data_IF_832280983759
#
_entry.id   IF_832280983759
#
_cell.length_a   1.000
_cell.length_b   1.000
_cell.length_c   1.000
_cell.angle_alpha   90.00
_cell.angle_beta   90.00
_cell.angle_gamma   90.00
#
_symmetry.space_group_name_H-M   'P 1'
#
loop_
_entity.id
_entity.type
_entity.pdbx_description
1 polymer ?
#
# COMPACT_ATOMS: atom_id res chain seq x y z
N UNK A 1 4.98 5.36 -27.94
CA UNK A 1 5.87 5.16 -26.83
C UNK A 1 7.09 3.84 -27.67
N UNK A 2 8.07 3.53 -27.21
CA UNK A 2 9.16 3.12 -27.61
C UNK A 2 9.64 2.25 -26.14
N UNK A 3 9.76 1.18 -27.01
CA UNK A 3 10.57 -0.02 -25.88
C UNK A 3 11.66 -0.70 -26.67
N UNK A 4 13.16 -0.73 -25.91
CA UNK A 4 13.79 -1.58 -26.46
C UNK A 4 14.33 -2.42 -25.19
N UNK A 5 15.22 -3.70 -25.90
CA UNK A 5 16.01 -4.08 -25.16
C UNK A 5 17.72 -3.82 -24.78
N UNK A 6 18.44 -3.73 -23.50
CA UNK A 6 19.68 -3.37 -23.40
C UNK A 6 19.98 -4.50 -22.46
N UNK A 7 21.76 -4.86 -22.97
CA UNK A 7 22.56 -6.00 -21.97
C UNK A 7 22.56 -5.34 -20.65
N UNK A 8 22.36 -5.72 -19.36
CA UNK A 8 23.08 -5.49 -17.99
C UNK A 8 24.27 -5.35 -18.07
N UNK A 9 24.79 -4.04 -17.55
CA UNK A 9 26.52 -4.54 -17.54
C UNK A 9 27.03 -4.10 -16.37
N UNK A 10 25.84 -4.36 -15.24
CA UNK A 10 26.11 -4.38 -14.00
C UNK A 10 26.74 -5.69 -12.95
N UNK A 11 27.20 -5.76 -11.91
CA UNK A 11 27.49 -6.80 -11.24
C UNK A 11 26.78 -8.03 -11.01
N UNK A 12 25.27 -7.34 -10.83
CA UNK A 12 23.95 -8.39 -10.94
C UNK A 12 23.51 -8.83 -11.98
N UNK A 13 23.99 -8.97 -13.02
CA UNK A 13 24.31 -9.09 -14.85
C UNK A 13 23.74 -11.08 -14.56
N UNK A 14 24.49 -11.61 -13.96
CA UNK A 14 24.03 -13.40 -13.59
C UNK A 14 22.41 -13.26 -12.93
N UNK A 15 22.14 -12.72 -12.42
CA UNK A 15 20.50 -12.87 -12.33
C UNK A 15 19.51 -11.59 -12.93
N UNK A 16 20.44 -10.59 -13.07
CA UNK A 16 19.57 -9.49 -14.11
C UNK A 16 19.93 -9.30 -15.54
N UNK A 17 20.27 -10.25 -16.36
CA UNK A 17 20.64 -9.94 -17.52
C UNK A 17 20.64 -8.72 -18.73
N UNK A 18 19.41 -8.45 -18.39
CA UNK A 18 18.94 -7.57 -19.40
C UNK A 18 17.96 -6.62 -18.43
N UNK A 19 17.98 -5.23 -19.50
CA UNK A 19 16.96 -4.61 -18.88
C UNK A 19 15.68 -4.02 -20.04
N UNK A 20 14.31 -3.53 -20.17
CA UNK A 20 13.40 -2.83 -21.11
C UNK A 20 13.55 -1.55 -20.65
N UNK A 21 13.95 -0.90 -21.50
CA UNK A 21 13.70 0.33 -21.36
C UNK A 21 12.59 1.51 -22.15
N UNK A 22 11.89 1.42 -21.63
CA UNK A 22 10.29 1.92 -22.21
C UNK A 22 10.59 3.37 -22.05
N UNK A 23 10.26 4.18 -23.14
CA UNK A 23 10.35 5.72 -23.25
C UNK A 23 8.45 5.93 -23.38
N UNK A 24 8.25 6.91 -22.43
CA UNK A 24 6.81 7.77 -23.25
C UNK A 24 7.21 8.92 -23.43
N UNK A 25 6.41 9.59 -25.35
CA UNK A 25 6.58 10.33 -25.34
C UNK A 25 5.95 11.59 -24.71
N UNK A 26 6.56 12.97 -25.19
CA UNK A 26 5.97 14.17 -24.11
C UNK A 26 4.96 14.45 -24.21
N UNK A 27 3.91 15.05 -23.29
CA UNK A 27 2.89 15.63 -24.27
C UNK A 27 3.03 17.36 -24.62
N UNK A 28 3.72 17.39 -24.11
CA UNK A 28 4.17 19.09 -24.25
C UNK A 28 5.84 19.12 -25.31
N UNK A 29 6.14 20.02 -25.47
CA UNK A 29 7.15 20.37 -26.41
C UNK A 29 8.47 20.35 -24.88
N UNK A 30 7.95 21.18 -23.82
CA UNK A 30 8.49 21.43 -22.56
C UNK A 30 8.69 20.24 -21.79
N UNK A 31 8.24 18.93 -22.12
CA UNK A 31 8.24 18.13 -20.74
C UNK A 31 9.27 16.90 -21.24
N UNK A 32 10.33 16.61 -20.70
CA UNK A 32 11.22 15.10 -20.22
C UNK A 32 10.83 14.14 -20.99
N UNK A 33 11.01 13.29 -21.79
CA UNK A 33 10.82 11.67 -21.61
C UNK A 33 10.88 11.19 -20.95
N UNK A 34 9.77 10.40 -20.52
CA UNK A 34 9.69 9.62 -18.93
C UNK A 34 10.32 8.67 -19.43
N UNK A 35 11.31 7.85 -18.69
CA UNK A 35 12.00 6.97 -18.68
C UNK A 35 11.51 5.63 -18.06
N UNK A 36 11.46 4.68 -18.21
CA UNK A 36 11.36 3.52 -17.04
C UNK A 36 12.54 2.37 -17.80
N UNK A 37 13.09 1.79 -16.86
CA UNK A 37 13.99 0.58 -16.61
C UNK A 37 12.92 -0.98 -16.07
N UNK A 38 12.55 -1.54 -16.81
CA UNK A 38 11.97 -3.05 -16.38
C UNK A 38 13.23 -4.00 -15.88
N UNK A 39 13.56 -4.44 -15.28
CA UNK A 39 14.52 -5.55 -14.92
C UNK A 39 14.09 -7.06 -15.99
N UNK A 40 15.05 -7.67 -16.92
CA UNK A 40 14.12 -8.84 -16.79
C UNK A 40 15.31 -10.17 -15.90
N UNK A 41 14.77 -11.15 -15.10
CA UNK A 41 15.32 -11.68 -14.81
C UNK A 41 15.62 -13.37 -14.99
N UNK A 42 16.45 -14.12 -14.68
CA UNK A 42 16.84 -15.18 -15.29
C UNK A 42 16.44 -15.95 -14.39
N UNK A 43 15.47 -17.11 -14.18
CA UNK A 43 14.79 -18.05 -13.66
C UNK A 43 15.04 -19.49 -14.16
N UNK A 44 15.37 -20.77 -13.15
CA UNK A 44 16.02 -21.39 -14.04
C UNK A 44 14.36 -22.54 -13.55
N UNK A 45 13.50 -22.70 -14.32
CA UNK A 45 12.28 -23.25 -13.82
C UNK A 45 12.33 -24.82 -14.99
N UNK A 46 12.42 -26.47 -14.05
CA UNK A 46 12.72 -27.25 -14.49
C UNK A 46 13.83 -27.61 -15.62
N UNK A 47 14.52 -27.54 -14.98
CA UNK A 47 16.19 -27.27 -16.09
C UNK A 47 16.20 -26.38 -17.04
N UNK A 48 15.16 -25.59 -17.42
CA UNK A 48 15.19 -24.27 -18.66
C UNK A 48 15.37 -23.04 -17.84
N UNK A 49 16.12 -22.52 -18.63
CA UNK A 49 16.29 -21.39 -18.41
C UNK A 49 15.20 -20.30 -18.23
N UNK A 50 14.35 -19.32 -18.06
CA UNK A 50 13.03 -18.80 -18.32
C UNK A 50 13.58 -16.78 -18.09
N UNK A 51 13.36 -15.92 -18.82
CA UNK A 51 13.51 -14.59 -18.39
C UNK A 51 12.14 -14.19 -18.23
N UNK A 52 11.90 -13.62 -17.25
CA UNK A 52 10.67 -12.81 -16.18
C UNK A 52 11.23 -11.61 -16.12
N UNK A 53 10.10 -11.05 -16.28
CA UNK A 53 9.85 -9.21 -15.96
C UNK A 53 8.69 -8.77 -15.52
N UNK A 54 8.28 -7.97 -14.64
CA UNK A 54 6.74 -7.62 -13.83
C UNK A 54 6.69 -6.17 -14.78
N UNK A 55 5.58 -5.96 -14.98
CA UNK A 55 4.98 -4.43 -15.82
C UNK A 55 3.70 -4.40 -14.96
N UNK A 56 3.83 -3.10 -13.67
CA UNK A 56 2.46 -2.75 -13.12
C UNK A 56 1.73 -3.89 -13.06
N UNK A 57 2.13 -5.48 -11.85
CA UNK A 57 1.62 -6.71 -11.74
C UNK A 57 0.76 -7.35 -12.37
N UNK A 58 1.77 -6.95 -13.99
CA UNK A 58 1.46 -8.24 -15.29
C UNK A 58 3.03 -9.43 -14.90
N UNK A 59 2.90 -10.22 -14.88
CA UNK A 59 4.11 -11.26 -14.63
C UNK A 59 4.21 -11.55 -16.27
N UNK A 60 5.45 -11.38 -16.87
CA UNK A 60 5.50 -12.07 -18.24
C UNK A 60 6.64 -12.67 -18.02
N UNK A 61 6.66 -13.95 -18.68
CA UNK A 61 7.46 -14.56 -18.52
C UNK A 61 7.58 -15.94 -20.21
N UNK A 62 8.90 -16.18 -20.61
CA UNK A 62 9.01 -15.62 -21.67
C UNK A 62 10.34 -17.24 -21.96
N UNK A 63 11.02 -17.47 -23.18
CA UNK A 63 11.37 -18.54 -23.46
C UNK A 63 13.00 -17.31 -23.88
N UNK A 64 12.73 -16.43 -23.89
CA UNK A 64 13.77 -15.18 -24.69
C UNK A 64 13.71 -14.14 -23.94
N UNK A 65 14.82 -12.88 -23.77
CA UNK A 65 14.58 -11.42 -23.77
C UNK A 65 13.87 -10.81 -25.00
N UNK A 66 13.97 -11.48 -25.99
CA UNK A 66 13.32 -11.01 -27.11
C UNK A 66 11.68 -11.20 -27.32
N UNK A 67 11.63 -12.32 -26.35
CA UNK A 67 9.71 -12.54 -26.50
C UNK A 67 9.51 -11.63 -25.58
N UNK A 68 10.20 -11.33 -24.54
CA UNK A 68 9.79 -10.53 -23.38
C UNK A 68 9.47 -8.73 -23.76
N UNK A 69 9.91 -8.67 -24.96
CA UNK A 69 10.55 -7.23 -25.29
C UNK A 69 9.26 -7.29 -26.01
N UNK A 70 8.76 -8.26 -26.86
CA UNK A 70 7.53 -7.99 -27.60
C UNK A 70 6.08 -8.29 -27.02
N UNK A 71 6.17 -8.72 -25.79
CA UNK A 71 4.84 -8.96 -25.13
C UNK A 71 4.97 -7.51 -24.35
N UNK A 72 5.93 -7.17 -23.55
CA UNK A 72 5.78 -5.81 -23.67
C UNK A 72 5.63 -4.45 -24.14
N UNK A 73 6.11 -4.48 -25.48
CA UNK A 73 5.16 -4.42 -26.51
C UNK A 73 3.74 -3.71 -27.19
N UNK A 74 3.11 -4.87 -27.08
CA UNK A 74 2.07 -5.50 -26.86
C UNK A 74 1.39 -4.82 -25.30
N UNK A 75 1.27 -4.86 -24.38
CA UNK A 75 1.12 -4.88 -23.18
C UNK A 75 1.27 -3.55 -22.42
N UNK A 76 2.49 -2.52 -22.68
CA UNK A 76 2.65 -1.78 -22.11
C UNK A 76 1.81 -0.74 -23.01
N UNK A 77 1.39 -0.24 -23.63
CA UNK A 77 0.56 0.78 -24.47
C UNK A 77 -0.83 0.58 -24.00
N UNK A 78 -1.40 -0.41 -23.50
CA UNK A 78 -2.62 -0.74 -22.87
C UNK A 78 -2.55 -0.03 -21.51
N UNK A 79 -1.66 -0.27 -21.00
CA UNK A 79 -1.12 0.99 -19.45
C UNK A 79 -0.87 1.84 -19.11
N UNK A 80 -1.04 2.50 -20.34
CA UNK A 80 -0.67 3.70 -20.49
C UNK A 80 -2.05 5.17 -20.74
N UNK A 81 -2.46 5.51 -19.69
CA UNK A 81 -3.44 6.87 -19.57
C UNK A 81 -3.20 8.10 -19.75
N UNK A 82 -3.50 8.62 -20.44
CA UNK A 82 -3.36 10.38 -20.61
C UNK A 82 -1.28 10.58 -20.40
N UNK A 83 -0.68 9.51 -20.97
CA UNK A 83 0.71 10.03 -21.25
C UNK A 83 1.27 9.61 -19.94
N UNK A 84 0.43 8.67 -19.05
CA UNK A 84 0.93 8.10 -17.76
C UNK A 84 0.74 6.89 -17.71
N UNK A 85 2.05 5.78 -16.49
CA UNK A 85 2.39 4.84 -16.26
C UNK A 85 1.25 5.39 -14.66
N UNK A 86 0.51 3.99 -14.26
CA UNK A 86 -0.41 3.76 -13.31
C UNK A 86 0.81 4.22 -11.91
N UNK A 87 0.22 4.74 -11.00
CA UNK A 87 0.69 5.35 -9.52
C UNK A 87 0.42 3.97 -8.77
N UNK A 88 -0.89 3.17 -8.30
CA UNK A 88 -1.03 2.31 -8.13
C UNK A 88 -1.46 1.02 -8.82
N UNK A 89 -1.78 -0.31 -7.91
CA UNK A 89 -2.66 -1.13 -8.61
C UNK A 89 -3.74 -1.95 -7.90
N UNK A 90 -4.84 -1.80 -8.01
CA UNK A 90 -6.00 -2.46 -7.39
C UNK A 90 -5.72 -4.17 -8.06
N UNK A 91 -5.52 -5.38 -6.98
CA UNK A 91 -5.50 -6.66 -7.05
C UNK A 91 -6.54 -7.41 -6.64
N UNK A 92 -7.15 -7.68 -7.57
CA UNK A 92 -8.33 -8.75 -7.11
C UNK A 92 -7.72 -10.57 -7.01
N UNK A 93 -7.01 -10.99 -5.59
CA UNK A 93 -6.53 -11.84 -5.87
C UNK A 93 -7.17 -13.14 -5.81
N UNK A 94 -8.46 -13.97 -6.07
CA UNK A 94 -9.30 -14.92 -5.97
C UNK A 94 -9.23 -14.95 -7.76
N UNK A 95 -9.76 -13.70 -8.16
CA UNK A 95 -10.19 -13.38 -9.36
C UNK A 95 -8.93 -13.25 -10.69
N UNK A 96 -7.81 -13.09 -10.01
CA UNK A 96 -6.59 -12.76 -10.18
C UNK A 96 -6.64 -11.79 -11.83
N UNK A 97 -7.11 -10.75 -11.07
CA UNK A 97 -7.30 -9.63 -12.08
C UNK A 97 -6.62 -8.13 -11.41
N UNK A 98 -5.91 -7.40 -11.93
CA UNK A 98 -5.23 -6.22 -11.74
C UNK A 98 -6.25 -5.00 -12.27
N UNK A 99 -6.23 -3.90 -11.66
CA UNK A 99 -6.70 -2.68 -12.08
C UNK A 99 -6.03 -1.75 -12.17
N UNK A 100 -5.57 -1.08 -12.92
CA UNK A 100 -4.36 0.36 -12.92
C UNK A 100 -5.61 1.63 -12.47
N UNK A 101 -4.26 2.40 -11.09
CA UNK A 101 -5.21 3.52 -10.78
C UNK A 101 -3.82 4.36 -11.04
N UNK A 102 -4.24 5.75 -11.41
CA UNK A 102 -3.76 6.82 -12.15
C UNK A 102 -4.17 8.29 -10.97
N UNK A 103 -2.76 8.96 -11.08
CA UNK A 103 -2.71 10.13 -10.51
C UNK A 103 -2.65 11.04 -11.40
N UNK A 104 -3.77 12.15 -11.20
CA UNK A 104 -3.40 13.20 -12.17
C UNK A 104 -2.75 14.54 -11.78
N UNK A 105 -2.53 15.94 -12.30
CA UNK A 105 -1.57 16.83 -11.81
C UNK A 105 -2.30 17.68 -10.96
N UNK A 106 -3.65 17.57 -10.12
CA UNK A 106 -3.98 17.71 -9.05
C UNK A 106 -4.40 16.68 -7.97
N UNK A 107 -3.69 15.71 -8.40
CA UNK A 107 -3.24 14.43 -7.28
C UNK A 107 -4.98 13.56 -7.43
N UNK A 108 -5.71 14.03 -8.00
CA UNK A 108 -6.97 13.09 -8.13
C UNK A 108 -6.60 11.18 -8.59
N UNK A 109 -7.17 10.74 -7.78
CA UNK A 109 -6.97 9.56 -8.18
C UNK A 109 -8.38 8.95 -9.20
N UNK A 110 -7.70 8.15 -10.23
CA UNK A 110 -8.69 8.18 -11.37
C UNK A 110 -8.68 6.20 -11.51
N UNK A 111 -9.37 6.02 -11.80
CA UNK A 111 -9.32 4.45 -12.47
C UNK A 111 -10.44 4.37 -13.65
N UNK A 112 -10.47 3.81 -14.94
CA UNK A 112 -11.29 3.85 -15.58
C UNK A 112 -12.12 2.49 -15.71
N UNK A 113 -12.84 1.97 -15.16
CA UNK A 113 -13.15 0.33 -15.57
C UNK A 113 -13.71 0.24 -16.86
N UNK A 114 -13.50 -0.97 -17.66
CA UNK A 114 -13.29 -1.19 -19.23
C UNK A 114 -15.42 -1.63 -19.28
N UNK A 115 -15.34 -0.63 -20.17
CA UNK A 115 -17.25 -0.87 -20.24
C UNK A 115 -18.43 -0.32 -19.15
N UNK A 116 -17.40 0.35 -18.16
CA UNK A 116 -17.80 0.43 -16.70
C UNK A 116 -17.60 2.22 -16.41
N UNK A 117 -18.26 2.34 -15.15
CA UNK A 117 -17.74 4.02 -15.19
C UNK A 117 -16.49 4.46 -15.28
N UNK A 118 -16.26 5.41 -14.66
CA UNK A 118 -15.07 6.39 -14.11
C UNK A 118 -14.84 6.78 -12.35
N UNK A 119 -14.44 5.96 -12.30
CA UNK A 119 -14.02 6.09 -10.28
C UNK A 119 -12.83 7.71 -10.46
N UNK A 120 -13.49 8.11 -10.07
CA UNK A 120 -12.29 9.72 -9.39
C UNK A 120 -12.64 9.80 -7.88
N UNK A 121 -11.67 10.07 -7.06
CA UNK A 121 -11.76 10.70 -5.95
C UNK A 121 -10.44 11.40 -5.68
N UNK A 122 -9.81 11.95 -4.62
CA UNK A 122 -9.19 12.32 -3.88
C UNK A 122 -8.47 11.21 -2.93
N UNK A 123 -8.84 10.13 -2.47
CA UNK A 123 -8.66 8.97 -1.96
C UNK A 123 -8.62 7.90 -2.37
N UNK A 124 -7.16 7.26 -2.16
CA UNK A 124 -7.58 6.12 -2.49
C UNK A 124 -8.22 4.97 -2.31
N UNK A 125 -9.05 4.99 -0.78
CA UNK A 125 -9.65 4.26 -0.01
C UNK A 125 -11.35 4.27 -1.02
N UNK A 126 -11.78 5.35 -1.27
CA UNK A 126 -12.89 5.80 -1.43
C UNK A 126 -12.85 5.26 -3.25
N UNK A 127 -11.86 4.83 -3.87
CA UNK A 127 -11.46 4.99 -5.36
C UNK A 127 -11.94 3.35 -5.03
N UNK A 128 -11.11 2.49 -4.65
CA UNK A 128 -10.71 1.32 -4.02
C UNK A 128 -12.19 0.35 -3.71
N UNK A 129 -13.00 1.22 -2.81
CA UNK A 129 -14.57 0.40 -2.28
C UNK A 129 -15.25 1.07 -3.21
N UNK A 130 -15.49 2.30 -4.44
CA UNK A 130 -16.41 2.27 -5.29
C UNK A 130 -16.06 1.41 -6.42
N UNK A 131 -15.05 1.15 -6.65
CA UNK A 131 -14.60 -0.18 -8.23
C UNK A 131 -14.80 -1.27 -7.26
N UNK A 132 -14.28 -1.57 -6.20
CA UNK A 132 -14.44 -2.66 -5.64
C UNK A 132 -16.27 -3.33 -5.38
N UNK A 133 -17.38 -1.89 -4.89
CA UNK A 133 -18.48 -2.57 -4.47
C UNK A 133 -18.97 -2.58 -6.16
N UNK A 134 -18.64 -1.57 -7.04
CA UNK A 134 -19.28 -2.00 -8.97
C UNK A 134 -18.74 -3.11 -9.39
N UNK A 135 -17.86 -4.02 -9.28
CA UNK A 135 -17.03 -4.97 -9.72
C UNK A 135 -17.58 -6.44 -9.24
N UNK A 136 -17.87 -6.16 -7.45
CA UNK A 136 -18.42 -7.11 -6.90
C UNK A 136 -20.22 -7.15 -7.52
N UNK A 137 -21.15 -6.00 -7.72
CA UNK A 137 -22.50 -5.62 -8.01
C UNK A 137 -22.83 -6.15 -9.43
N UNK A 138 -21.35 -6.45 -10.89
CA UNK A 138 -21.74 -6.56 -11.67
C UNK A 138 -20.97 -8.27 -12.20
N UNK A 139 -20.97 -8.96 -10.73
CA UNK A 139 -20.12 -10.25 -10.42
C UNK A 139 -19.03 -10.60 -11.39
N UNK A 140 -18.18 -9.18 -11.69
CA UNK A 140 -16.85 -9.80 -12.00
C UNK A 140 -15.86 -9.99 -11.26
N UNK A 141 -16.29 -9.86 -9.52
CA UNK A 141 -15.19 -9.88 -8.80
C UNK A 141 -16.42 -10.73 -8.13
N UNK A 142 -15.18 -11.91 -7.10
CA UNK A 142 -16.35 -12.83 -6.03
C UNK A 142 -16.57 -13.72 -6.81
N UNK A 143 -17.06 -15.05 -5.95
CA UNK A 143 -18.11 -15.87 -6.20
C UNK A 143 -19.55 -15.43 -6.30
N UNK A 144 -20.56 -16.05 -7.00
CA UNK A 144 -21.74 -15.99 -6.21
C UNK A 144 -22.21 -15.95 -4.78
N UNK A 145 -22.46 -14.91 -4.24
CA UNK A 145 -22.55 -14.86 -2.46
C UNK A 145 -21.02 -14.14 -1.88
N UNK A 146 -20.21 -14.52 -2.09
CA UNK A 146 -18.36 -13.78 -1.85
C UNK A 146 -18.45 -12.68 -2.10
N UNK A 147 -18.06 -11.90 -1.31
CA UNK A 147 -17.70 -10.19 -1.82
C UNK A 147 -15.90 -10.48 -1.61
N UNK A 148 -15.38 -10.35 -2.74
CA UNK A 148 -13.50 -9.96 -3.10
C UNK A 148 -13.57 -8.79 -2.54
N UNK A 149 -12.50 -8.78 -1.97
CA UNK A 149 -11.11 -7.48 -1.52
C UNK A 149 -10.35 -7.05 -2.67
N UNK A 150 -10.48 -6.06 -3.03
CA UNK A 150 -9.22 -5.53 -3.34
C UNK A 150 -8.30 -4.86 -2.68
N UNK A 151 -6.69 -5.66 -2.91
CA UNK A 151 -5.46 -5.32 -2.64
C UNK A 151 -4.74 -4.33 -3.38
N UNK A 152 -4.06 -3.53 -2.72
CA UNK A 152 -3.24 -2.12 -3.18
C UNK A 152 -1.84 -2.61 -3.29
N UNK A 153 -1.08 -2.04 -4.26
CA UNK A 153 0.38 -2.28 -4.55
C UNK A 153 0.20 -0.69 -5.34
N UNK A 154 1.68 -0.14 -4.63
CA UNK A 154 2.26 1.01 -5.90
C UNK A 154 2.79 0.44 -6.80
N UNK A 155 3.19 1.47 -7.44
CA UNK A 155 4.14 0.93 -8.83
C UNK A 155 5.53 1.72 -8.89
N UNK A 156 6.59 0.97 -8.63
CA UNK A 156 7.96 2.18 -8.80
C UNK A 156 8.03 2.74 -9.81
N UNK A 157 8.21 3.99 -9.73
CA UNK A 157 8.52 4.81 -10.64
C UNK A 157 9.46 5.14 -12.08
N UNK A 158 10.31 4.36 -11.76
CA UNK A 158 11.49 3.64 -12.36
C UNK A 158 11.31 2.45 -12.71
N UNK A 159 10.61 1.13 -12.28
CA UNK A 159 10.95 0.55 -12.80
C UNK A 159 10.15 -0.33 -13.22
N UNK A 160 8.31 -0.43 -12.92
CA UNK A 160 6.98 -0.28 -13.14
C UNK A 160 7.16 -1.83 -11.95
N UNK A 161 7.89 -2.09 -11.47
CA UNK A 161 7.13 -3.24 -10.45
C UNK A 161 6.59 -2.86 -9.38
N UNK A 162 6.07 -4.01 -8.82
CA UNK A 162 4.85 -3.62 -7.69
C UNK A 162 5.66 -3.36 -6.51
N UNK A 163 5.57 -2.55 -5.73
CA UNK A 163 5.93 -1.92 -4.35
C UNK A 163 4.97 -2.01 -3.76
N UNK A 164 5.30 -3.42 -2.17
CA UNK A 164 4.18 -3.42 -1.35
C UNK A 164 4.02 -2.37 -0.28
N UNK A 165 3.20 -2.23 0.36
CA UNK A 165 3.37 -0.92 1.52
C UNK A 165 3.87 -1.22 2.28
N UNK A 166 4.56 -0.60 3.22
CA UNK A 166 5.00 -0.85 4.18
C UNK A 166 4.08 -1.39 5.98
N UNK A 167 3.13 -0.13 5.86
CA UNK A 167 1.67 -0.23 6.37
C UNK A 167 0.80 0.59 5.42
N UNK A 168 -0.04 0.59 6.54
CA UNK A 168 -1.19 1.08 6.11
C UNK A 168 -1.21 2.62 7.23
N UNK A 169 -1.98 3.86 6.55
CA UNK A 169 -2.29 4.99 7.99
C UNK A 169 -3.97 4.57 7.32
N UNK A 170 -4.56 4.15 8.95
CA UNK A 170 -6.29 4.17 9.22
C UNK A 170 -6.27 4.91 9.91
N UNK A 171 -7.54 5.76 9.72
CA UNK A 171 -8.61 6.24 10.72
C UNK A 171 -9.31 4.86 11.28
N UNK A 172 -10.11 5.25 12.26
CA UNK A 172 -11.11 4.59 12.82
C UNK A 172 -12.24 5.22 12.79
N UNK A 173 -13.17 4.52 11.83
CA UNK A 173 -14.47 5.46 11.89
C UNK A 173 -15.07 5.12 13.79
N UNK A 174 -15.45 6.11 14.14
CA UNK A 174 -15.62 6.19 15.73
C UNK A 174 -17.22 6.29 15.64
N UNK A 175 -18.06 5.76 14.47
CA UNK A 175 -19.32 5.94 14.33
C UNK A 175 -20.35 5.27 13.10
N UNK A 176 -21.19 4.73 12.96
CA UNK A 176 -21.38 4.28 11.35
C UNK A 176 -21.91 5.48 10.38
N UNK A 177 -21.65 6.91 10.98
CA UNK A 177 -21.43 8.11 10.14
C UNK A 177 -20.33 8.73 9.57
N UNK A 178 -19.50 7.94 10.21
CA UNK A 178 -18.00 8.53 9.84
C UNK A 178 -17.18 7.93 9.19
N UNK A 179 -16.69 8.82 8.05
CA UNK A 179 -15.62 7.90 7.01
C UNK A 179 -14.84 7.16 7.03
N UNK A 180 -14.72 5.86 6.62
CA UNK A 180 -13.31 5.31 6.60
C UNK A 180 -12.22 6.16 6.27
N UNK A 181 -11.38 6.09 6.94
CA UNK A 181 -10.12 6.97 6.19
C UNK A 181 -8.49 5.62 5.72
N UNK A 182 -8.04 5.66 4.97
CA UNK A 182 -6.95 4.25 4.71
C UNK A 182 -6.24 5.05 3.59
N UNK A 183 -5.00 4.99 3.95
CA UNK A 183 -3.71 5.19 2.79
C UNK A 183 -2.84 4.19 2.88
N UNK A 184 -2.27 3.54 1.98
CA UNK A 184 -0.79 2.68 1.73
C UNK A 184 0.38 3.19 2.22
N UNK A 185 1.14 3.49 3.17
CA UNK A 185 2.63 4.12 2.90
C UNK A 185 3.59 3.06 2.34
N UNK A 186 4.68 4.00 1.64
CA UNK A 186 5.79 2.96 0.77
C UNK A 186 7.09 3.77 1.00
N UNK A 187 8.14 3.70 0.76
CA UNK A 187 9.21 3.62 0.56
C UNK A 187 9.23 4.28 -0.70
N UNK A 188 9.65 5.33 -0.31
CA UNK A 188 10.56 6.54 -2.05
C UNK A 188 12.24 5.63 -2.38
N UNK A 189 11.86 5.88 -3.70
CA UNK A 189 12.43 5.00 -4.76
C UNK A 189 13.81 5.28 -4.65
N UNK A 190 14.32 7.09 -4.09
CA UNK A 190 15.81 7.06 -4.03
C UNK A 190 16.54 7.85 -3.41
N UNK A 191 15.22 8.25 -2.17
CA UNK A 191 15.65 8.74 -0.47
C UNK A 191 15.08 7.90 0.66
N UNK A 192 16.42 7.83 1.02
CA UNK A 192 16.04 6.97 2.37
C UNK A 192 14.92 7.79 3.16
N UNK A 193 13.76 7.01 2.88
CA UNK A 193 12.37 7.90 3.61
C UNK A 193 10.87 7.29 2.93
N UNK A 194 9.47 7.81 3.83
CA UNK A 194 8.46 7.06 3.59
C UNK A 194 7.75 8.09 3.00
N UNK A 195 6.52 7.77 2.53
CA UNK A 195 5.66 8.71 1.93
C UNK A 195 4.17 8.03 1.64
N UNK A 196 3.30 8.78 2.09
CA UNK A 196 1.59 8.79 1.76
C UNK A 196 0.94 9.84 1.02
N UNK A 197 0.38 9.24 0.10
CA UNK A 197 -0.39 10.11 -0.65
C UNK A 197 -1.87 10.49 0.47
N UNK A 198 -2.11 11.87 0.58
CA UNK A 198 -3.66 12.04 1.06
C UNK A 198 -4.02 13.30 1.25
N UNK A 199 -5.35 13.66 0.87
CA UNK A 199 -5.79 14.84 0.47
C UNK A 199 -6.07 15.64 -0.98
N UNK A 200 -5.47 14.85 -1.87
CA UNK A 200 -4.51 15.22 -2.98
C UNK A 200 -2.61 16.23 -2.62
N UNK A 201 -2.36 16.11 -1.72
CA UNK A 201 -0.68 15.98 -1.46
C UNK A 201 0.15 14.48 -1.14
N UNK A 202 1.06 14.49 -1.57
CA UNK A 202 1.91 13.94 -1.11
C UNK A 202 2.98 14.13 0.27
N UNK A 203 2.83 13.27 1.34
CA UNK A 203 3.69 13.52 2.60
C UNK A 203 4.73 12.53 2.47
N UNK A 204 5.79 12.85 3.38
CA UNK A 204 7.72 12.18 2.90
C UNK A 204 8.10 12.76 4.42
N UNK A 205 8.59 11.76 5.02
CA UNK A 205 9.83 11.92 6.13
C UNK A 205 11.03 11.12 5.89
N UNK A 206 11.72 11.28 6.09
CA UNK A 206 13.14 10.63 6.31
C UNK A 206 13.26 9.65 7.22
N UNK A 207 13.60 8.35 6.81
CA UNK A 207 13.84 7.34 7.83
C UNK A 207 14.80 7.75 8.69
N UNK A 208 14.08 7.16 9.96
CA UNK A 208 14.55 7.47 11.61
C UNK A 208 14.27 6.00 12.36
N UNK A 209 14.91 5.08 11.95
CA UNK A 209 15.00 3.96 12.34
C UNK A 209 13.92 3.46 12.94
N UNK A 210 12.47 3.48 12.27
CA UNK A 210 11.48 3.43 12.69
C UNK A 210 10.61 4.62 13.44
N UNK A 211 11.16 5.45 13.67
CA UNK A 211 10.15 7.07 14.09
C UNK A 211 10.00 7.63 12.92
N UNK A 212 10.14 7.19 12.10
CA UNK A 212 9.48 7.84 10.37
C UNK A 212 7.81 8.03 10.32
N UNK A 213 7.72 5.83 11.21
CA UNK A 213 6.10 5.48 10.98
C UNK A 213 5.43 6.75 12.10
N UNK A 214 5.74 7.44 13.11
CA UNK A 214 4.53 8.76 14.03
C UNK A 214 4.92 9.61 13.02
N UNK A 215 6.26 9.98 12.82
CA UNK A 215 6.29 11.43 11.90
C UNK A 215 5.30 12.04 11.07
N UNK A 216 5.53 10.65 10.11
CA UNK A 216 4.92 10.71 9.12
C UNK A 216 3.28 10.59 9.45
N UNK A 217 2.84 9.61 10.15
CA UNK A 217 1.10 9.54 10.85
C UNK A 217 0.76 11.31 11.70
N UNK A 218 1.81 11.53 12.32
CA UNK A 218 1.62 12.99 12.77
C UNK A 218 1.29 14.11 12.06
N UNK A 219 2.06 14.46 10.78
CA UNK A 219 1.73 15.32 9.33
C UNK A 219 0.51 14.90 8.70
N UNK A 220 -0.07 13.33 8.61
CA UNK A 220 -1.00 13.05 8.19
C UNK A 220 -2.24 13.54 8.84
N UNK A 221 -2.29 12.93 10.37
CA UNK A 221 -3.19 13.62 11.18
C UNK A 221 -3.38 14.69 11.51
N UNK A 222 -2.31 16.16 11.47
CA UNK A 222 -2.65 17.24 11.08
C UNK A 222 -3.16 17.96 9.93
N UNK A 223 -3.33 17.37 8.79
CA UNK A 223 -3.61 17.34 7.85
C UNK A 223 -4.92 17.10 7.60
N UNK A 224 -5.46 16.04 8.11
CA UNK A 224 -6.76 15.21 8.50
C UNK A 224 -7.50 16.22 9.18
N UNK A 225 -7.41 16.61 10.36
CA UNK A 225 -7.40 17.73 11.40
C UNK A 225 -8.05 18.69 10.67
N UNK A 226 -7.06 19.34 9.88
CA UNK A 226 -7.47 20.66 9.52
C UNK A 226 -8.41 20.70 8.55
N UNK A 227 -8.82 19.24 7.89
CA UNK A 227 -9.62 19.26 6.69
C UNK A 227 -10.84 18.74 7.30
N UNK A 228 -11.11 18.67 8.47
CA UNK A 228 -12.27 18.01 9.69
C UNK A 228 -12.93 16.90 9.17
N UNK A 229 -11.42 15.79 9.10
CA UNK A 229 -11.84 14.28 8.58
C UNK A 229 -11.23 13.12 9.92
N UNK A 230 -10.58 13.97 10.34
CA UNK A 230 -9.99 13.16 11.72
C UNK A 230 -10.21 14.24 12.72
N UNK A 231 -11.18 13.59 13.85
CA UNK A 231 -11.35 14.34 15.09
C UNK A 231 -10.11 14.44 16.22
N UNK A 232 -9.64 12.95 16.73
CA UNK A 232 -8.75 12.95 17.70
C UNK A 232 -7.53 12.11 16.81
N UNK A 233 -6.12 13.13 17.13
CA UNK A 233 -4.93 12.50 16.37
C UNK A 233 -4.55 11.14 16.94
N UNK A 234 -4.76 10.78 17.60
CA UNK A 234 -4.80 8.70 18.17
C UNK A 234 -6.32 8.50 16.99
N UNK A 235 -7.00 8.65 16.62
CA UNK A 235 -7.50 8.33 15.94
C UNK A 235 -7.28 7.04 14.47
N UNK A 236 -6.19 7.68 13.98
CA UNK A 236 -5.54 7.37 12.79
C UNK A 236 -3.93 7.00 13.61
N UNK A 237 -3.91 5.63 12.91
CA UNK A 237 -3.08 4.62 13.65
C UNK A 237 -2.35 4.12 12.12
N UNK A 238 -1.35 3.16 12.59
CA UNK A 238 -0.33 2.64 11.95
C UNK A 238 -1.12 0.85 11.95
N UNK A 239 -1.79 0.47 10.89
CA UNK A 239 -2.02 -0.70 10.52
C UNK A 239 -1.05 -1.59 9.54
N UNK A 240 -0.93 -3.30 10.19
CA UNK A 240 -0.44 -3.86 9.60
C UNK A 240 0.91 -3.58 8.90
N UNK A 241 1.73 -2.89 9.80
CA UNK A 241 3.39 -2.57 9.86
C UNK A 241 4.16 -4.07 9.38
N UNK A 242 4.92 -4.19 8.62
CA UNK A 242 5.98 -4.81 8.02
C UNK A 242 7.20 -5.54 9.46
N UNK A 243 7.28 -6.61 9.29
CA UNK A 243 7.95 -7.18 10.73
C UNK A 243 9.33 -6.37 10.96
N UNK A 244 10.20 -6.01 10.10
CA UNK A 244 11.30 -5.64 9.50
C UNK A 244 11.53 -3.89 10.46
N UNK A 245 10.59 -3.09 9.96
CA UNK A 245 9.80 -1.59 10.35
C UNK A 245 9.22 -1.87 11.84
N UNK A 246 8.73 -3.03 12.33
CA UNK A 246 8.26 -3.27 13.58
C UNK A 246 9.14 -3.17 14.22
N UNK A 247 10.52 -4.41 13.81
CA UNK A 247 11.68 -4.47 14.84
C UNK A 247 12.69 -3.11 14.93
N UNK A 248 12.74 -2.37 13.94
CA UNK A 248 13.85 -0.85 13.90
C UNK A 248 12.83 -0.21 15.18
N UNK A 249 11.31 0.29 15.07
CA UNK A 249 10.31 1.15 16.06
C UNK A 249 10.60 0.50 17.36
N UNK A 250 10.18 -0.95 17.31
CA UNK A 250 9.93 -1.88 18.84
C UNK A 250 11.45 -1.47 19.53
N UNK A 251 12.74 -1.00 18.94
CA UNK A 251 14.20 -0.75 19.90
C UNK A 251 13.78 1.02 19.90
N UNK A 252 13.05 1.62 19.79
CA UNK A 252 12.54 2.62 20.44
C UNK A 252 11.63 3.02 21.39
N UNK A 253 10.83 1.70 21.73
CA UNK A 253 9.48 1.59 22.42
C UNK A 253 10.48 1.42 23.71
N UNK A 254 9.43 2.01 24.83
CA UNK A 254 10.06 1.75 26.74
C UNK A 254 8.71 0.66 26.96
N UNK A 255 9.13 -0.76 27.20
CA UNK A 255 7.62 -1.58 27.05
C UNK A 255 7.63 -1.29 28.68
N UNK A 256 6.02 -1.60 28.63
CA UNK A 256 5.49 -1.59 30.25
C UNK A 256 4.98 -2.83 30.60
N UNK A 257 5.10 -3.24 32.07
CA UNK A 257 4.74 -3.95 32.87
C UNK A 257 2.73 -4.67 32.32
N UNK A 258 2.24 -3.52 32.25
CA UNK A 258 1.09 -3.67 31.55
C UNK A 258 0.75 -4.44 30.35
N UNK A 259 -0.41 -4.68 30.32
CA UNK A 259 -0.75 -5.89 28.83
C UNK A 259 -2.22 -5.20 28.68
N UNK A 260 -2.66 -5.29 27.25
CA UNK A 260 -4.30 -5.37 27.25
C UNK A 260 -4.19 -7.01 26.94
N UNK A 261 -5.85 -7.35 27.56
CA UNK A 261 -6.11 -8.62 27.14
C UNK A 261 -7.30 -8.77 26.84
N UNK A 262 -7.46 -9.76 25.38
CA UNK A 262 -8.73 -10.58 24.89
C UNK A 262 -8.70 -11.72 24.60
N UNK A 263 -9.72 -12.17 24.88
CA UNK A 263 -9.92 -13.79 24.17
C UNK A 263 -8.54 -14.35 24.09
N UNK A 264 -7.73 -14.56 25.47
CA UNK A 264 -6.17 -15.36 25.71
C UNK A 264 -5.48 -14.47 24.55
N UNK A 265 -5.36 -13.57 23.87
CA UNK A 265 -4.83 -12.44 23.01
C UNK A 265 -3.97 -11.81 24.64
N UNK A 266 -2.78 -11.04 23.86
CA UNK A 266 -2.45 -10.48 24.72
C UNK A 266 -1.69 -9.76 23.81
N UNK A 267 -2.06 -8.15 23.90
CA UNK A 267 -1.29 -6.98 23.28
C UNK A 267 -0.04 -6.89 24.28
N UNK A 268 1.46 -6.42 24.13
CA UNK A 268 2.19 -5.48 24.97
C UNK A 268 1.96 -4.25 25.01
N UNK A 269 2.30 -3.88 26.20
CA UNK A 269 2.07 -2.15 26.23
C UNK A 269 3.62 -1.37 26.16
N UNK A 270 3.57 -0.42 25.30
CA UNK A 270 4.64 0.42 25.63
C UNK A 270 4.55 2.14 25.63
N UNK A 271 5.55 2.74 26.31
CA UNK A 271 5.35 4.09 26.26
C UNK A 271 6.61 4.63 24.73
N UNK A 272 6.22 5.64 24.10
CA UNK A 272 7.21 6.11 23.25
C UNK A 272 6.64 8.11 23.21
N UNK A 273 8.17 8.89 23.97
CA UNK A 273 7.52 10.25 24.81
C UNK A 273 5.86 10.37 25.29
N UNK A 274 5.12 11.29 24.86
CA UNK A 274 3.94 11.44 25.51
C UNK A 274 2.39 10.59 25.14
N UNK A 275 2.99 9.32 24.56
CA UNK A 275 1.67 8.18 23.81
C UNK A 275 2.09 6.77 24.43
N UNK A 276 1.21 6.04 24.21
CA UNK A 276 1.23 4.95 24.81
C UNK A 276 0.60 4.27 23.48
N UNK A 277 0.85 2.81 23.59
CA UNK A 277 1.24 1.82 22.17
C UNK A 277 0.73 0.61 23.05
N UNK A 278 -0.36 0.39 22.29
CA UNK A 278 -0.84 -1.50 22.27
C UNK A 278 -0.48 -1.70 20.73
N UNK A 279 0.15 -3.53 21.07
CA UNK A 279 0.53 -3.50 19.36
C UNK A 279 -0.53 -5.15 19.34
N UNK A 280 -0.54 -5.02 18.21
CA UNK A 280 -1.25 -6.37 17.81
C UNK A 280 -0.61 -7.01 16.58
N UNK A 281 0.00 -8.52 17.15
CA UNK A 281 0.53 -9.42 15.94
C UNK A 281 -0.62 -10.01 15.47
N UNK A 282 -0.66 -9.65 13.77
CA UNK A 282 -1.87 -10.26 12.96
C UNK A 282 -1.66 -11.85 12.71
N UNK A 283 -2.07 -12.58 13.02
CA UNK A 283 -1.29 -14.16 13.37
C UNK A 283 -1.30 -14.52 11.78
N UNK A 284 -2.42 -14.16 11.12
CA UNK A 284 -2.51 -14.96 9.63
C UNK A 284 -1.87 -13.52 8.53
N UNK A 285 -0.84 -12.76 9.23
CA UNK A 285 0.05 -12.32 8.08
C UNK A 285 1.35 -12.05 8.30
N UNK A 286 1.77 -11.98 9.68
CA UNK A 286 3.17 -11.49 10.00
C UNK A 286 2.98 -10.07 9.98
N UNK A 287 1.97 -9.54 10.37
CA UNK A 287 2.14 -8.10 10.83
C UNK A 287 1.55 -7.07 11.79
N UNK A 288 2.34 -6.21 12.12
CA UNK A 288 1.70 -5.89 13.20
C UNK A 288 0.80 -4.36 13.67
N UNK A 289 -0.50 -4.02 14.37
CA UNK A 289 -1.26 -3.03 14.28
C UNK A 289 -0.58 -2.19 15.50
N UNK A 290 -0.47 -0.86 15.43
CA UNK A 290 -0.10 0.12 16.55
C UNK A 290 -1.98 0.38 16.47
N UNK A 291 -2.27 0.59 17.97
CA UNK A 291 -2.91 1.13 18.77
C UNK A 291 -2.23 2.63 19.95
N UNK A 292 -3.02 3.61 19.67
CA UNK A 292 -2.29 4.88 19.98
C UNK A 292 -3.15 5.40 21.01
N UNK A 293 -2.86 5.62 22.37
CA UNK A 293 -3.63 6.41 23.25
C UNK A 293 -3.00 7.69 24.24
N UNK A 294 -3.70 8.58 25.13
CA UNK A 294 -3.10 8.85 25.62
C UNK A 294 -2.93 8.78 26.88
N UNK A 295 -3.60 7.76 27.43
CA UNK A 295 -3.84 6.68 28.75
C UNK A 295 -4.05 5.72 28.53
N UNK A 296 -4.48 4.69 29.73
CA UNK A 296 -4.45 3.09 29.57
C UNK A 296 -6.01 3.12 29.46
N UNK A 297 -6.42 3.68 29.98
CA UNK A 297 -8.05 3.35 29.66
C UNK A 297 -8.35 4.09 28.01
N UNK A 298 -7.90 5.35 27.68
CA UNK A 298 -8.18 5.62 26.32
C UNK A 298 -7.67 4.67 25.29
N UNK A 299 -6.44 4.09 25.23
CA UNK A 299 -5.95 2.95 24.39
C UNK A 299 -6.42 1.58 24.40
N UNK A 300 -7.17 1.39 26.03
CA UNK A 300 -8.01 0.51 25.88
C UNK A 300 -9.53 0.83 25.00
N UNK A 301 -9.94 1.41 25.68
CA UNK A 301 -11.27 2.04 24.80
C UNK A 301 -11.29 1.95 23.06
N UNK A 302 -10.12 2.31 22.82
CA UNK A 302 -9.43 2.52 21.22
C UNK A 302 -9.36 0.81 20.57
N UNK A 303 -8.72 0.23 21.70
CA UNK A 303 -8.50 -1.14 20.87
C UNK A 303 -9.74 -1.59 20.88
N UNK A 304 -10.63 -2.23 21.67
CA UNK A 304 -11.83 -2.39 22.01
C UNK A 304 -12.53 -2.05 20.87
N UNK A 305 -12.80 -0.93 20.41
CA UNK A 305 -13.53 -0.45 19.69
C UNK A 305 -13.51 -1.37 17.96
N UNK A 306 -11.72 -1.04 18.17
CA UNK A 306 -11.65 -1.85 16.46
C UNK A 306 -12.12 -3.15 16.58
N UNK A 307 -11.14 -3.87 18.10
CA UNK A 307 -11.75 -5.67 17.77
C UNK A 307 -13.00 -5.77 17.36
N UNK A 308 -14.05 -5.22 18.19
CA UNK A 308 -15.21 -5.07 18.41
C UNK A 308 -15.97 -5.25 16.68
N UNK A 309 -15.53 -4.28 16.33
CA UNK A 309 -15.95 -3.59 14.97
C UNK A 309 -15.12 -4.96 13.74
N UNK A 310 -14.31 -5.30 14.08
CA UNK A 310 -13.83 -6.26 12.91
C UNK A 310 -14.73 -7.41 13.58
N UNK A 311 -15.23 -7.90 14.29
CA UNK A 311 -16.38 -8.95 14.96
C UNK A 311 -15.21 -10.38 15.37
N UNK A 312 -13.95 -9.46 16.05
CA UNK A 312 -12.94 -10.37 16.67
C UNK A 312 -12.97 -10.24 18.22
N UNK A 313 -13.66 -9.20 19.07
CA UNK A 313 -14.52 -9.61 20.29
C UNK A 313 -16.12 -9.00 20.16
N UNK A 314 -17.02 -9.11 20.90
CA UNK A 314 -18.47 -8.73 21.10
C UNK A 314 -18.84 -7.26 21.38
N UNK A 315 -18.25 -6.64 22.04
CA UNK A 315 -17.85 -5.48 23.13
C UNK A 315 -16.39 -4.89 23.35
N UNK A 316 -16.31 -3.70 22.83
CA UNK A 316 -15.29 -3.29 23.68
C UNK A 316 -14.75 -3.20 24.98
N UNK A 317 -15.30 -3.35 25.65
CA UNK A 317 -15.77 -3.55 27.29
C UNK A 317 -14.98 -4.78 27.43
N UNK A 318 -14.96 -6.11 26.58
CA UNK A 318 -14.04 -7.15 27.06
C UNK A 318 -12.54 -7.06 27.14
N UNK A 319 -11.76 -6.02 26.43
CA UNK A 319 -10.43 -5.63 26.76
C UNK A 319 -10.39 -5.21 27.78
N UNK A 320 -9.38 -6.50 28.82
CA UNK A 320 -8.99 -5.60 30.24
C UNK A 320 -7.33 -5.07 30.18
N UNK A 321 -6.94 -4.31 31.36
CA UNK A 321 -5.89 -3.87 31.71
C UNK A 321 -5.48 -4.94 32.77
N UNK A 322 -4.19 -5.40 32.58
CA UNK A 322 -3.50 -6.23 33.61
C UNK A 322 -2.07 -6.49 33.43
N UNK A 323 -1.49 -6.04 34.70
CA UNK A 323 -0.09 -6.23 34.81
C UNK A 323 0.56 -7.52 34.58
#
# INVERSE_FOLDING_TARGET
MEAFLEKNNAANRKTVPYHITIKLAPITTTNFTTQYQVPIYLKPIRGQNHYTAELCGLNIQESSPQSVLNTINKVAPTLVNLNRMPTYVFIARHSLKVYPVYTSRKENLGLTIPNGPVARHVELACVRDRVGKYLNDIHVLGRTGEYEKLHVRGVHQKTLALVRPIFYLKKRPLSSKDSEFWTPVFPADETASIYAYVLDKKYEVSEDNGNEVFQLRSQVSRALITQKRLFEDFDLRADRLLPDYWAKLEAKLEPLPEKLIYNKATLPLYRHQDRLIAVEKRANENRYSLYLGREQEDLRQRAGKDLARRNIINDSSVVELTK
#
